data_IF_783209329873
#
_entry.id   IF_783209329873
#
_cell.length_a   1.000
_cell.length_b   1.000
_cell.length_c   1.000
_cell.angle_alpha   90.00
_cell.angle_beta   90.00
_cell.angle_gamma   90.00
#
_symmetry.space_group_name_H-M   'P 1'
#
loop_
_entity.id
_entity.type
_entity.pdbx_description
1 polymer ?
#
# COMPACT_ATOMS: atom_id res chain seq x y z
N UNK A 1 21.22 -38.46 -5.84
CA UNK A 1 20.21 -38.20 -5.29
C UNK A 1 19.33 -36.47 -5.90
N UNK A 2 18.57 -37.24 -6.58
CA UNK A 2 17.37 -36.54 -7.40
C UNK A 2 16.19 -35.84 -6.60
N UNK A 3 15.83 -36.75 -5.23
CA UNK A 3 15.26 -36.06 -4.38
C UNK A 3 15.22 -34.89 -3.93
N UNK A 4 16.72 -34.42 -3.70
CA UNK A 4 17.48 -33.87 -2.57
C UNK A 4 17.44 -32.18 -3.40
N UNK A 5 17.61 -32.84 -5.20
CA UNK A 5 17.25 -31.82 -5.86
C UNK A 5 15.78 -31.19 -6.62
N UNK A 6 15.58 -31.70 -6.17
CA UNK A 6 14.01 -31.74 -6.51
C UNK A 6 13.08 -31.09 -5.02
N UNK A 7 13.44 -30.97 -4.14
CA UNK A 7 13.00 -30.62 -2.86
C UNK A 7 13.65 -29.13 -3.07
N UNK A 8 15.16 -28.97 -3.10
CA UNK A 8 15.77 -27.71 -3.29
C UNK A 8 15.39 -26.84 -4.11
N UNK A 9 14.89 -27.23 -5.45
CA UNK A 9 13.62 -26.67 -6.45
C UNK A 9 12.57 -26.34 -6.09
N UNK A 10 11.67 -27.17 -5.31
CA UNK A 10 10.81 -26.78 -4.27
C UNK A 10 10.93 -25.43 -3.56
N UNK A 11 11.68 -25.77 -2.38
CA UNK A 11 11.81 -24.39 -1.29
C UNK A 11 12.25 -23.38 -2.58
N UNK A 12 13.01 -23.21 -3.56
CA UNK A 12 13.42 -22.04 -4.34
C UNK A 12 12.27 -21.74 -4.97
N UNK A 13 11.19 -22.53 -5.73
CA UNK A 13 9.88 -21.90 -6.10
C UNK A 13 8.72 -21.66 -5.28
N UNK A 14 8.66 -21.51 -3.80
CA UNK A 14 8.16 -21.06 -2.92
C UNK A 14 8.51 -20.04 -2.28
N UNK A 15 9.83 -19.84 -2.11
CA UNK A 15 9.99 -18.40 -1.66
C UNK A 15 10.22 -17.60 -3.12
N UNK A 16 10.63 -17.64 -4.21
CA UNK A 16 10.27 -17.16 -5.22
C UNK A 16 8.38 -16.28 -5.26
N UNK A 17 7.68 -17.79 -5.36
CA UNK A 17 6.14 -17.45 -5.05
C UNK A 17 6.10 -16.53 -3.75
N UNK A 18 6.55 -16.25 -2.31
CA UNK A 18 6.98 -15.35 -1.44
C UNK A 18 6.65 -14.39 -1.43
N UNK A 19 8.25 -14.23 -2.98
CA UNK A 19 8.25 -12.48 -3.30
C UNK A 19 7.78 -12.24 -4.38
N UNK A 20 7.15 -13.16 -5.33
CA UNK A 20 5.86 -12.47 -6.73
C UNK A 20 4.89 -12.12 -5.47
N UNK A 21 4.41 -12.56 -4.71
CA UNK A 21 3.66 -11.94 -3.65
C UNK A 21 3.47 -10.87 -3.01
N UNK A 22 4.80 -10.31 -2.59
CA UNK A 22 4.95 -9.34 -2.14
C UNK A 22 5.26 -8.45 -2.86
N UNK A 23 5.91 -8.52 -4.70
CA UNK A 23 5.82 -8.02 -5.67
C UNK A 23 4.37 -7.44 -6.35
N UNK A 24 3.29 -8.59 -6.03
CA UNK A 24 1.84 -7.95 -6.54
C UNK A 24 1.07 -7.13 -5.37
N UNK A 25 1.88 -7.31 -4.41
CA UNK A 25 1.35 -5.70 -3.65
C UNK A 25 1.84 -4.49 -3.74
N UNK A 26 2.52 -4.09 -5.25
CA UNK A 26 3.26 -3.45 -5.40
C UNK A 26 1.67 -2.36 -6.69
N UNK A 27 0.66 -2.45 -6.71
CA UNK A 27 -0.27 -1.73 -7.15
C UNK A 27 -0.51 -0.70 -5.88
N UNK A 28 -0.06 0.54 -6.58
CA UNK A 28 0.19 1.93 -5.41
C UNK A 28 -1.16 2.12 -4.57
N UNK A 29 -2.23 0.87 -4.86
CA UNK A 29 -3.77 1.54 -4.38
C UNK A 29 -3.72 0.39 -2.88
N UNK A 30 -2.93 -0.68 -2.91
CA UNK A 30 -2.92 -1.45 -1.71
C UNK A 30 -1.33 -1.32 -0.61
N UNK A 31 -0.52 -0.51 -1.29
CA UNK A 31 0.38 0.10 0.09
C UNK A 31 -0.14 0.43 1.02
N UNK A 32 -0.90 1.46 1.05
CA UNK A 32 -1.59 1.79 2.58
C UNK A 32 -2.26 0.81 3.40
N UNK A 33 -2.90 -0.58 2.82
CA UNK A 33 -3.78 -1.51 3.47
C UNK A 33 -2.49 -2.32 3.92
N UNK A 34 -1.30 -2.95 3.00
CA UNK A 34 -0.57 -3.58 3.63
C UNK A 34 0.44 -3.00 5.06
N UNK A 35 0.34 -1.82 4.60
CA UNK A 35 1.05 -1.27 5.84
C UNK A 35 0.26 -1.33 7.20
N UNK A 36 -0.90 -0.90 7.12
CA UNK A 36 -1.57 -1.12 7.80
C UNK A 36 -2.00 -2.29 8.75
N UNK A 37 -1.72 -3.58 7.80
CA UNK A 37 -2.68 -4.71 8.31
C UNK A 37 -0.52 -5.11 9.07
N UNK A 38 0.66 -4.71 8.46
CA UNK A 38 1.76 -5.13 8.97
C UNK A 38 1.86 -4.31 10.20
N UNK A 39 1.41 -3.33 10.59
CA UNK A 39 1.39 -2.37 12.39
C UNK A 39 0.55 -3.22 12.89
N UNK A 40 -0.77 -3.82 12.42
CA UNK A 40 -1.54 -4.71 13.17
C UNK A 40 -0.84 -5.89 14.08
N UNK A 41 0.14 -6.32 13.01
CA UNK A 41 0.80 -7.85 13.53
C UNK A 41 1.76 -6.96 14.33
N UNK A 42 2.76 -5.70 14.13
CA UNK A 42 3.55 -5.59 14.77
C UNK A 42 3.51 -5.40 16.07
N UNK A 43 1.90 -4.89 15.92
CA UNK A 43 1.04 -4.71 17.89
C UNK A 43 1.02 -5.49 18.72
N UNK A 44 0.32 -7.07 17.63
CA UNK A 44 0.02 -8.15 18.11
C UNK A 44 1.04 -8.79 19.17
N UNK A 45 2.41 -8.35 18.28
CA UNK A 45 3.70 -8.49 19.03
C UNK A 45 4.06 -8.26 20.12
N UNK A 46 4.04 -7.07 20.00
CA UNK A 46 4.08 -6.45 21.50
C UNK A 46 3.39 -6.64 22.52
N UNK A 47 2.00 -6.89 21.98
CA UNK A 47 1.18 -7.16 23.41
C UNK A 47 1.38 -8.20 23.99
N UNK A 48 2.09 -9.18 22.93
CA UNK A 48 2.56 -10.80 22.75
C UNK A 48 3.83 -10.69 24.52
N UNK A 49 4.99 -10.22 23.63
CA UNK A 49 6.09 -9.82 24.60
C UNK A 49 5.69 -8.93 25.90
N UNK A 50 4.62 -8.17 26.02
CA UNK A 50 3.95 -7.37 27.17
C UNK A 50 4.01 -8.61 27.98
N UNK A 51 3.11 -9.39 27.66
CA UNK A 51 2.25 -10.49 28.42
C UNK A 51 3.70 -11.65 29.00
N UNK A 52 4.54 -11.73 28.38
CA UNK A 52 4.93 -12.52 28.71
C UNK A 52 6.29 -11.77 29.62
N UNK A 53 6.69 -10.64 29.51
CA UNK A 53 6.99 -9.81 30.73
C UNK A 53 6.30 -9.79 32.19
N UNK A 54 5.21 -9.55 31.93
CA UNK A 54 4.31 -9.62 33.53
C UNK A 54 4.49 -10.69 33.76
N UNK A 55 4.43 -12.18 32.72
CA UNK A 55 4.65 -13.82 33.56
C UNK A 55 5.40 -14.03 34.17
N UNK A 56 6.99 -13.27 33.22
CA UNK A 56 8.50 -13.62 34.07
C UNK A 56 8.16 -12.72 35.07
N UNK A 57 8.05 -11.50 35.23
CA UNK A 57 7.58 -10.64 36.36
C UNK A 57 7.20 -11.56 37.88
N UNK A 58 5.76 -12.10 37.49
CA UNK A 58 5.50 -12.66 38.08
C UNK A 58 5.52 -14.45 38.53
N UNK A 59 6.67 -15.15 38.19
CA UNK A 59 6.93 -16.59 38.39
C UNK A 59 8.44 -16.77 39.21
N UNK A 60 9.28 -16.00 37.84
CA UNK A 60 10.90 -16.05 38.94
C UNK A 60 11.69 -14.98 38.13
N UNK A 61 12.47 -14.24 38.67
CA UNK A 61 13.48 -13.28 38.29
C UNK A 61 14.54 -12.84 37.39
N UNK A 62 14.87 -14.24 37.08
CA UNK A 62 15.79 -14.33 35.59
C UNK A 62 15.70 -14.64 34.81
N UNK A 63 14.33 -14.75 34.10
CA UNK A 63 14.32 -14.41 33.02
C UNK A 63 13.75 -12.97 32.94
N UNK A 64 13.50 -12.09 33.52
CA UNK A 64 13.24 -10.61 33.22
C UNK A 64 14.21 -9.89 32.47
N UNK A 65 15.17 -9.99 32.24
CA UNK A 65 16.26 -9.50 31.21
C UNK A 65 16.07 -10.14 30.13
N UNK A 66 15.72 -11.44 29.67
CA UNK A 66 15.22 -11.64 28.47
C UNK A 66 14.03 -10.78 27.90
N UNK A 67 13.15 -11.15 28.92
CA UNK A 67 11.61 -10.96 28.39
C UNK A 67 11.76 -9.27 28.31
N UNK A 68 12.15 -8.53 29.14
CA UNK A 68 12.40 -7.12 28.93
C UNK A 68 13.31 -6.43 27.49
N UNK A 69 14.07 -7.38 26.72
CA UNK A 69 15.08 -7.25 25.67
C UNK A 69 14.01 -7.65 24.60
N UNK A 70 13.55 -8.39 24.78
CA UNK A 70 12.18 -9.09 23.56
C UNK A 70 10.92 -7.95 23.65
N UNK A 71 10.43 -7.25 24.86
CA UNK A 71 9.30 -6.70 24.63
C UNK A 71 9.55 -5.11 23.94
N UNK A 72 11.33 -4.76 24.69
CA UNK A 72 11.83 -3.68 23.56
C UNK A 72 12.13 -3.29 22.43
N UNK A 73 12.26 -4.42 21.99
CA UNK A 73 12.59 -4.48 20.53
C UNK A 73 11.49 -4.63 19.86
N UNK A 74 10.06 -5.46 20.08
CA UNK A 74 8.94 -5.98 19.60
C UNK A 74 7.92 -4.16 19.83
N UNK A 75 8.49 -3.25 20.86
CA UNK A 75 8.08 -1.61 21.17
C UNK A 75 8.68 -1.29 20.13
N UNK A 76 9.91 -1.11 19.94
CA UNK A 76 10.89 -0.39 18.55
C UNK A 76 10.18 -0.13 17.51
N UNK A 77 10.06 -1.98 17.01
CA UNK A 77 9.70 -2.13 15.52
C UNK A 77 7.93 -1.74 15.40
N UNK A 78 7.23 -1.93 16.65
CA UNK A 78 5.65 -1.35 16.71
C UNK A 78 5.91 0.60 16.53
N UNK A 79 7.07 1.11 17.13
CA UNK A 79 6.88 2.67 16.99
C UNK A 79 7.42 3.08 15.77
N UNK A 80 8.15 2.21 15.27
CA UNK A 80 8.91 2.60 13.80
C UNK A 80 8.24 2.73 12.57
N UNK A 81 6.85 1.40 12.53
CA UNK A 81 5.97 1.37 11.66
C UNK A 81 4.81 1.84 12.00
N UNK A 82 4.82 2.34 13.52
CA UNK A 82 3.99 3.47 13.33
C UNK A 82 3.84 4.82 13.13
N UNK A 83 4.67 5.23 13.25
CA UNK A 83 5.65 6.57 12.73
C UNK A 83 5.78 6.55 11.24
N UNK A 84 5.66 5.60 10.52
CA UNK A 84 5.65 5.02 8.74
C UNK A 84 4.35 5.56 8.91
N UNK A 85 3.31 4.61 8.92
CA UNK A 85 1.94 5.11 8.83
C UNK A 85 1.48 5.91 9.25
N UNK A 86 1.71 7.01 10.56
CA UNK A 86 1.32 8.09 10.46
C UNK A 86 1.67 9.13 8.93
N UNK A 87 2.60 8.68 8.61
CA UNK A 87 3.35 9.57 7.50
C UNK A 87 2.73 9.46 6.17
N UNK A 88 2.69 7.84 5.83
CA UNK A 88 1.84 7.86 4.42
C UNK A 88 0.51 7.89 4.00
N UNK A 89 0.04 7.78 5.24
CA UNK A 89 -1.24 8.49 5.43
C UNK A 89 -1.68 9.63 5.51
N UNK A 90 -1.02 10.68 5.94
CA UNK A 90 -1.25 12.16 5.71
C UNK A 90 -0.94 12.83 3.74
N UNK A 91 0.10 11.77 3.62
CA UNK A 91 0.90 12.04 2.50
C UNK A 91 -0.09 11.40 1.04
N UNK A 92 -0.72 10.18 1.89
CA UNK A 92 -1.66 9.66 0.62
C UNK A 92 -3.42 10.71 0.31
N UNK A 93 -3.38 11.11 1.56
CA UNK A 93 -4.27 12.28 1.58
C UNK A 93 -3.71 13.82 0.44
N UNK A 94 -3.27 14.08 0.80
CA UNK A 94 -2.55 15.36 -0.29
C UNK A 94 -2.61 14.38 -1.50
N UNK A 95 -2.07 13.70 -2.08
CA UNK A 95 -1.88 12.92 -3.06
C UNK A 95 -3.28 12.65 -4.09
N UNK A 96 -4.11 11.87 -2.79
CA UNK A 96 -5.35 12.00 -3.82
C UNK A 96 -6.38 13.39 -3.89
N UNK A 97 -6.10 14.12 -2.97
CA UNK A 97 -6.96 15.45 -3.33
C UNK A 97 -6.05 16.44 -4.62
N UNK A 98 -4.52 16.05 -4.97
CA UNK A 98 -3.75 16.43 -6.39
C UNK A 98 -4.38 15.97 -7.61
N UNK A 99 -4.44 14.43 -7.28
CA UNK A 99 -4.79 13.59 -8.39
C UNK A 99 -6.31 13.81 -8.49
N UNK A 100 -7.50 14.61 -7.87
CA UNK A 100 -8.52 14.34 -8.11
C UNK A 100 -8.67 16.07 -8.53
N UNK A 101 -7.93 17.18 -8.22
CA UNK A 101 -7.70 18.46 -8.86
C UNK A 101 -7.86 18.30 -10.38
N UNK A 102 -6.77 17.34 -10.75
CA UNK A 102 -5.84 17.05 -11.85
C UNK A 102 -6.71 16.60 -12.74
N UNK A 103 -7.77 15.54 -12.64
CA UNK A 103 -8.13 14.79 -13.27
C UNK A 103 -9.30 15.65 -13.87
N UNK A 104 -10.04 16.58 -12.76
CA UNK A 104 -11.10 17.60 -13.22
C UNK A 104 -10.82 18.72 -14.18
N UNK A 105 -9.50 19.07 -13.84
CA UNK A 105 -8.64 19.56 -14.44
C UNK A 105 -8.96 19.52 -16.26
N UNK A 106 -8.30 18.46 -16.07
CA UNK A 106 -7.68 17.39 -17.24
C UNK A 106 -9.16 17.04 -18.36
N UNK A 107 -10.01 16.61 -17.21
CA UNK A 107 -11.92 16.55 -17.91
C UNK A 107 -12.78 17.59 -18.89
N UNK A 108 -12.38 18.81 -18.00
CA UNK A 108 -12.80 20.05 -18.75
C UNK A 108 -12.06 20.60 -19.66
N UNK A 109 -10.81 20.43 -19.64
CA UNK A 109 -10.24 20.56 -21.01
C UNK A 109 -10.77 19.47 -22.12
N UNK A 110 -10.90 18.23 -22.03
CA UNK A 110 -11.13 17.46 -22.76
C UNK A 110 -12.53 17.82 -23.55
N UNK A 111 -13.31 18.22 -22.24
CA UNK A 111 -14.99 18.97 -22.87
C UNK A 111 -15.18 19.99 -23.71
N UNK A 112 -14.32 20.87 -22.97
CA UNK A 112 -14.02 22.12 -24.45
C UNK A 112 -13.88 21.98 -25.16
N UNK A 113 -12.52 20.74 -25.81
CA UNK A 113 -11.70 20.43 -26.98
C UNK A 113 -13.62 19.97 -27.52
N UNK A 114 -13.94 19.11 -27.19
CA UNK A 114 -14.98 18.07 -27.80
C UNK A 114 -15.95 19.16 -28.07
N UNK A 115 -16.46 20.08 -27.47
CA UNK A 115 -17.46 20.96 -27.58
C UNK A 115 -16.73 22.16 -28.58
N UNK A 116 -15.86 22.37 -28.94
CA UNK A 116 -15.43 23.16 -30.25
C UNK A 116 -15.32 22.21 -31.24
N UNK A 117 -15.04 21.05 -31.38
CA UNK A 117 -15.01 19.66 -32.55
C UNK A 117 -16.30 20.05 -32.92
N UNK A 118 -17.30 19.79 -31.94
CA UNK A 118 -18.59 19.50 -32.66
C UNK A 118 -19.22 20.75 -33.15
N UNK A 119 -18.83 22.26 -32.79
CA UNK A 119 -19.28 23.00 -32.84
C UNK A 119 -18.54 23.53 -34.50
N UNK A 120 -17.13 23.16 -34.66
CA UNK A 120 -16.95 22.95 -35.96
C UNK A 120 -17.31 22.50 -37.09
N UNK A 121 -17.79 21.11 -36.98
CA UNK A 121 -18.52 20.10 -37.52
C UNK A 121 -19.50 20.42 -38.04
N UNK A 122 -20.54 21.08 -36.82
CA UNK A 122 -22.38 22.17 -37.31
C UNK A 122 -22.02 23.27 -38.20
N UNK A 123 -20.99 23.63 -38.03
CA UNK A 123 -20.67 25.28 -39.36
C UNK A 123 -20.59 24.67 -40.34
N UNK A 124 -19.79 23.57 -40.25
CA UNK A 124 -18.93 22.94 -41.65
C UNK A 124 -20.64 22.58 -42.96
N UNK A 125 -21.19 21.96 -41.52
CA UNK A 125 -23.00 20.95 -42.19
C UNK A 125 -23.72 22.08 -42.49
N UNK A 126 -23.45 23.11 -41.74
CA UNK A 126 -24.68 24.26 -42.16
C UNK A 126 -23.89 25.28 -43.56
N UNK A 127 -22.81 25.18 -43.47
CA UNK A 127 -22.31 25.90 -44.74
C UNK A 127 -22.70 25.30 -45.99
N UNK A 128 -22.25 24.09 -45.60
CA UNK A 128 -22.75 22.73 -47.16
C UNK A 128 -24.48 22.98 -47.68
N UNK A 129 -24.94 23.32 -46.46
CA UNK A 129 -26.40 23.37 -46.55
C UNK A 129 -26.82 24.45 -47.24
N UNK A 130 -26.23 25.79 -46.83
CA UNK A 130 -26.58 26.72 -47.30
C UNK A 130 -26.38 26.71 -48.87
N UNK A 131 -25.24 25.85 -49.14
CA UNK A 131 -24.82 25.89 -50.84
C UNK A 131 -25.31 25.02 -51.50
N UNK A 132 -26.60 24.65 -51.35
CA UNK A 132 -27.28 23.67 -51.97
C UNK A 132 -28.12 24.53 -52.75
N UNK A 133 -28.64 24.61 -53.77
CA UNK A 133 -29.20 25.15 -54.88
C UNK A 133 -30.91 24.78 -54.76
#
# INVERSE_FOLDING_TARGET
DLLYRRLRCLANYEAANKNLERARGRNNKDIPKDLLYRRLRCLANYEAANKNLERARGRNNKDIPKAEAEQQEACKKFEDISALAKTELKDLKKRRVLAFKKNLADLADLEIKHAKAQIQVLNELIARLKQQP
#
